data_IF_567359248094
#
_entry.id   IF_567359248094
#
_cell.length_a   1.000
_cell.length_b   1.000
_cell.length_c   1.000
_cell.angle_alpha   90.00
_cell.angle_beta   90.00
_cell.angle_gamma   90.00
#
_symmetry.space_group_name_H-M   'P 1'
#
loop_
_entity.id
_entity.type
_entity.pdbx_description
1 polymer ?
#
# COMPACT_ATOMS: atom_id res chain seq x y z
N UNK A 1 -49.58 -1.15 12.45
CA UNK A 1 -48.89 -1.88 12.86
C UNK A 1 -48.07 -3.45 12.51
N UNK A 2 -46.73 -3.24 12.13
CA UNK A 2 -46.29 -4.17 12.02
C UNK A 2 -45.16 -4.16 12.69
N UNK A 3 -44.84 -5.46 13.47
CA UNK A 3 -44.08 -6.07 14.59
C UNK A 3 -43.12 -7.30 14.03
N UNK A 4 -41.95 -6.39 13.97
CA UNK A 4 -40.68 -7.07 14.49
C UNK A 4 -40.22 -9.09 13.66
N UNK A 5 -38.78 -8.89 12.97
CA UNK A 5 -37.48 -8.87 13.50
C UNK A 5 -37.40 -9.86 14.25
N UNK A 6 -36.33 -10.79 13.85
CA UNK A 6 -35.07 -11.64 13.76
C UNK A 6 -34.40 -11.88 12.76
N UNK A 7 -33.32 -12.05 12.75
CA UNK A 7 -32.00 -11.52 13.51
C UNK A 7 -31.13 -12.16 13.23
N UNK A 8 -30.18 -11.83 12.92
CA UNK A 8 -28.40 -12.80 12.60
C UNK A 8 -28.64 -14.24 12.23
N UNK A 9 -27.33 -14.52 11.88
CA UNK A 9 -26.00 -14.15 11.89
C UNK A 9 -25.00 -14.93 10.47
N UNK A 10 -23.58 -14.32 10.66
CA UNK A 10 -22.45 -15.38 10.62
C UNK A 10 -21.88 -15.71 8.80
N UNK A 11 -20.78 -14.66 8.67
CA UNK A 11 -19.83 -14.95 7.54
C UNK A 11 -19.70 -16.70 7.98
N UNK A 12 -18.83 -16.91 6.87
CA UNK A 12 -17.29 -17.81 7.22
C UNK A 12 -16.78 -18.21 5.72
N UNK A 13 -16.22 -17.13 5.36
CA UNK A 13 -15.22 -17.71 4.31
C UNK A 13 -14.19 -19.19 4.44
N UNK A 14 -14.92 -20.10 3.65
CA UNK A 14 -13.48 -21.43 3.84
C UNK A 14 -13.64 -21.34 2.15
N UNK A 15 -12.11 -21.34 1.58
CA UNK A 15 -11.63 -21.79 0.31
C UNK A 15 -11.49 -23.10 0.77
N UNK A 16 -12.56 -24.04 -0.42
CA UNK A 16 -11.94 -25.02 -1.09
C UNK A 16 -12.13 -25.57 -2.50
N UNK A 17 -11.00 -25.57 -2.77
CA UNK A 17 -10.24 -25.99 -4.25
C UNK A 17 -10.51 -27.90 -4.08
N UNK A 18 -11.28 -28.53 -4.66
CA UNK A 18 -11.00 -30.26 -5.54
C UNK A 18 -11.88 -30.51 -6.27
N UNK A 19 -11.85 -30.35 -7.99
CA UNK A 19 -11.24 -31.09 -8.51
C UNK A 19 -12.43 -32.56 -8.72
N UNK A 20 -12.88 -32.50 -10.20
CA UNK A 20 -13.16 -33.40 -10.92
C UNK A 20 -13.19 -34.54 -11.07
N UNK A 21 -13.38 -35.58 -10.41
CA UNK A 21 -13.37 -37.09 -10.53
C UNK A 21 -14.85 -38.29 -10.40
N UNK A 22 -14.77 -38.43 -11.75
CA UNK A 22 -16.12 -39.66 -11.66
C UNK A 22 -16.39 -40.67 -10.43
N UNK A 23 -18.11 -40.49 -10.56
CA UNK A 23 -18.55 -41.95 -10.23
C UNK A 23 -18.72 -42.50 -8.82
N UNK A 24 -19.78 -42.95 -8.42
CA UNK A 24 -20.28 -43.92 -7.45
C UNK A 24 -19.60 -42.56 -5.63
N UNK A 25 -20.81 -42.06 -5.08
CA UNK A 25 -20.78 -42.60 -4.00
C UNK A 25 -21.83 -42.99 -3.30
N UNK A 26 -21.28 -43.79 -2.60
CA UNK A 26 -21.82 -44.81 -2.11
C UNK A 26 -21.29 -44.45 -0.81
N UNK A 27 -22.44 -44.10 0.68
CA UNK A 27 -21.68 -44.09 2.17
C UNK A 27 -23.01 -44.55 2.43
N UNK A 28 -21.80 -45.50 3.19
CA UNK A 28 -23.65 -46.67 4.35
C UNK A 28 -23.34 -45.63 5.50
N UNK A 29 -24.30 -45.55 6.00
CA UNK A 29 -24.35 -45.31 7.55
C UNK A 29 -25.73 -45.73 8.37
N UNK A 30 -25.63 -46.83 9.03
CA UNK A 30 -26.73 -47.61 9.70
C UNK A 30 -27.91 -46.55 10.37
N UNK A 31 -28.85 -46.44 10.00
CA UNK A 31 -30.39 -46.47 10.59
C UNK A 31 -31.44 -46.82 9.46
N UNK A 32 -31.93 -47.66 9.68
CA UNK A 32 -33.26 -48.05 8.78
C UNK A 32 -34.25 -47.19 8.31
N UNK A 33 -34.30 -46.54 7.08
CA UNK A 33 -35.29 -45.48 6.87
C UNK A 33 -35.32 -46.39 5.92
N UNK A 34 -36.06 -46.59 4.71
CA UNK A 34 -35.99 -47.12 3.22
C UNK A 34 -36.23 -45.51 2.37
N UNK A 35 -34.83 -45.12 2.15
CA UNK A 35 -35.28 -43.52 1.62
C UNK A 35 -35.73 -44.16 -0.10
N UNK A 36 -36.77 -43.55 -0.21
CA UNK A 36 -37.16 -43.89 -1.92
C UNK A 36 -36.31 -42.63 -2.49
N UNK A 37 -35.53 -43.38 -3.39
CA UNK A 37 -34.80 -42.97 -4.73
C UNK A 37 -35.72 -41.74 -5.29
N UNK A 38 -36.37 -40.33 -5.09
CA UNK A 38 -36.94 -39.37 -6.50
C UNK A 38 -36.10 -39.90 -7.28
N UNK A 39 -36.07 -41.05 -8.03
CA UNK A 39 -35.44 -40.66 -9.72
C UNK A 39 -35.45 -39.01 -10.08
N UNK A 40 -34.38 -38.45 -10.41
CA UNK A 40 -34.06 -37.28 -10.96
C UNK A 40 -34.70 -37.36 -12.49
N UNK A 41 -35.83 -36.69 -12.65
CA UNK A 41 -36.40 -37.55 -14.22
C UNK A 41 -35.45 -36.60 -15.11
N UNK A 42 -35.73 -37.61 -16.54
CA UNK A 42 -34.78 -36.71 -17.12
C UNK A 42 -35.57 -35.66 -17.95
N UNK A 43 -34.83 -34.79 -18.12
CA UNK A 43 -35.82 -33.18 -18.64
C UNK A 43 -36.35 -33.06 -19.71
N UNK A 44 -36.69 -34.50 -20.40
CA UNK A 44 -37.28 -35.18 -21.64
C UNK A 44 -38.80 -35.62 -21.02
N UNK A 45 -38.76 -35.85 -19.49
CA UNK A 45 -39.96 -36.41 -19.20
C UNK A 45 -40.88 -35.44 -18.16
N UNK A 46 -40.26 -34.14 -18.32
CA UNK A 46 -40.98 -32.74 -18.07
C UNK A 46 -41.03 -31.37 -18.66
N UNK A 47 -41.98 -31.24 -19.11
CA UNK A 47 -41.90 -29.75 -19.95
C UNK A 47 -41.25 -28.66 -19.15
N UNK A 48 -40.21 -28.77 -18.38
CA UNK A 48 -38.97 -27.65 -18.01
C UNK A 48 -38.92 -26.69 -19.15
N UNK A 49 -39.29 -25.17 -18.51
CA UNK A 49 -38.86 -23.91 -19.66
C UNK A 49 -37.33 -24.32 -19.60
N UNK A 50 -37.28 -24.45 -20.80
CA UNK A 50 -35.30 -24.12 -21.27
C UNK A 50 -34.50 -23.20 -20.56
N UNK A 51 -33.70 -23.51 -19.59
CA UNK A 51 -32.36 -22.32 -19.35
C UNK A 51 -32.02 -21.66 -20.41
N UNK A 52 -32.07 -21.30 -20.63
CA UNK A 52 -31.20 -20.33 -21.57
C UNK A 52 -29.86 -20.27 -20.48
N UNK A 53 -28.53 -21.09 -21.59
CA UNK A 53 -27.31 -20.81 -20.87
C UNK A 53 -26.59 -19.30 -20.75
N UNK A 54 -26.21 -18.44 -20.09
CA UNK A 54 -25.96 -17.37 -19.95
C UNK A 54 -24.90 -17.38 -21.41
N UNK A 55 -25.38 -16.56 -22.47
CA UNK A 55 -24.07 -16.54 -23.22
C UNK A 55 -22.62 -15.80 -23.66
N UNK A 56 -21.57 -16.65 -23.40
CA UNK A 56 -20.39 -15.72 -22.81
C UNK A 56 -20.16 -14.09 -23.82
N UNK A 57 -20.23 -13.55 -22.78
CA UNK A 57 -20.41 -11.71 -22.91
C UNK A 57 -19.76 -11.57 -23.92
N UNK A 58 -18.48 -12.32 -24.38
CA UNK A 58 -17.06 -12.20 -25.00
C UNK A 58 -16.64 -12.75 -26.53
N UNK A 59 -17.58 -13.00 -27.15
CA UNK A 59 -17.48 -13.52 -28.53
C UNK A 59 -16.50 -12.38 -29.73
N UNK A 60 -17.17 -11.38 -29.21
CA UNK A 60 -16.04 -10.18 -30.26
C UNK A 60 -14.72 -10.10 -29.82
N UNK A 61 -14.59 -10.43 -28.73
CA UNK A 61 -12.96 -9.72 -28.13
C UNK A 61 -12.00 -11.50 -28.33
N UNK A 62 -12.43 -12.49 -29.03
CA UNK A 62 -11.88 -13.52 -29.40
C UNK A 62 -10.73 -12.74 -30.46
N UNK A 63 -11.65 -12.17 -32.00
CA UNK A 63 -10.85 -11.68 -32.77
C UNK A 63 -9.76 -10.76 -32.71
N UNK A 64 -10.03 -9.66 -31.81
CA UNK A 64 -9.24 -8.96 -31.27
C UNK A 64 -7.54 -9.86 -30.27
N UNK A 65 -8.30 -10.80 -29.53
CA UNK A 65 -6.93 -11.17 -28.76
C UNK A 65 -6.18 -11.91 -30.26
N UNK A 66 -6.42 -12.74 -31.06
CA UNK A 66 -5.68 -13.17 -32.35
C UNK A 66 -4.94 -12.50 -32.96
N UNK A 67 -6.01 -10.97 -33.19
CA UNK A 67 -4.75 -10.41 -34.40
C UNK A 67 -3.70 -9.61 -32.99
N UNK A 68 -4.25 -9.51 -32.10
CA UNK A 68 -3.00 -8.91 -30.74
C UNK A 68 -1.60 -10.12 -30.99
N UNK A 69 -1.66 -11.55 -30.45
CA UNK A 69 -1.31 -12.59 -30.80
C UNK A 69 -0.01 -12.61 -32.03
N UNK A 70 -1.24 -12.13 -33.43
CA UNK A 70 -0.51 -12.47 -34.43
C UNK A 70 0.58 -11.38 -34.63
N UNK A 71 0.20 -9.91 -34.41
CA UNK A 71 0.95 -8.92 -34.58
C UNK A 71 2.25 -8.56 -33.51
N UNK A 72 1.97 -10.08 -32.42
CA UNK A 72 3.30 -9.68 -31.68
C UNK A 72 4.56 -10.64 -31.71
N UNK A 73 4.50 -11.40 -33.02
CA UNK A 73 5.74 -12.72 -33.51
C UNK A 73 6.66 -12.06 -34.64
N UNK A 74 6.52 -10.31 -35.06
CA UNK A 74 7.36 -10.04 -36.11
C UNK A 74 7.85 -9.13 -35.73
N UNK A 75 8.36 -8.38 -34.83
CA UNK A 75 8.86 -7.18 -34.08
C UNK A 75 9.92 -7.32 -33.01
N UNK A 76 11.08 -7.40 -33.15
CA UNK A 76 12.37 -7.17 -32.23
C UNK A 76 12.37 -5.89 -32.05
N UNK A 77 12.15 -5.40 -31.04
CA UNK A 77 12.20 -3.62 -31.28
C UNK A 77 11.27 -2.84 -30.43
N UNK A 78 11.22 -3.48 -28.91
CA UNK A 78 10.60 -2.26 -28.74
C UNK A 78 11.05 -1.08 -28.24
N UNK A 79 10.78 0.22 -29.42
CA UNK A 79 10.27 0.97 -29.16
C UNK A 79 9.54 1.39 -28.03
N UNK A 80 9.99 1.69 -26.91
CA UNK A 80 9.39 1.94 -25.66
C UNK A 80 8.69 3.37 -25.95
N UNK A 81 7.03 3.01 -26.32
CA UNK A 81 5.91 4.09 -26.14
C UNK A 81 6.70 5.75 -25.14
N UNK A 82 7.49 6.41 -25.73
CA UNK A 82 7.94 7.35 -24.67
C UNK A 82 6.46 8.41 -24.51
N UNK A 83 5.66 7.77 -23.43
CA UNK A 83 4.63 8.38 -22.65
C UNK A 83 5.20 9.81 -22.52
N UNK A 84 4.55 10.82 -23.13
CA UNK A 84 4.39 12.52 -22.89
C UNK A 84 4.86 12.59 -20.85
N UNK A 85 5.47 13.25 -20.33
CA UNK A 85 6.33 13.33 -19.40
C UNK A 85 4.65 14.16 -18.87
N UNK A 86 3.93 13.29 -18.24
CA UNK A 86 2.89 13.77 -17.35
C UNK A 86 3.37 13.59 -15.88
N UNK A 87 4.05 14.60 -15.79
CA UNK A 87 4.91 14.53 -14.15
C UNK A 87 3.26 14.45 -13.10
N UNK A 88 2.20 14.83 -13.42
CA UNK A 88 0.91 14.59 -12.41
C UNK A 88 0.81 12.93 -12.10
N UNK A 89 0.92 12.19 -13.32
CA UNK A 89 0.83 10.60 -13.04
C UNK A 89 2.31 10.22 -12.23
N UNK A 90 3.08 11.08 -12.82
CA UNK A 90 4.41 10.32 -11.77
C UNK A 90 4.42 10.72 -10.41
N UNK A 91 3.80 12.03 -10.17
CA UNK A 91 3.70 12.10 -8.75
C UNK A 91 2.92 11.33 -8.29
N UNK A 92 1.91 11.45 -8.42
CA UNK A 92 0.77 10.61 -7.90
C UNK A 92 0.99 9.12 -7.57
N UNK A 93 1.71 8.60 -8.13
CA UNK A 93 1.96 7.23 -8.35
C UNK A 93 3.17 7.11 -7.18
N UNK A 94 3.98 8.34 -7.16
CA UNK A 94 5.13 8.40 -5.93
C UNK A 94 4.54 8.59 -4.93
N UNK A 95 3.13 9.76 -4.92
CA UNK A 95 2.65 9.06 -3.33
C UNK A 95 1.92 8.02 -3.21
N UNK A 96 1.49 7.32 -4.03
CA UNK A 96 0.70 6.39 -4.02
C UNK A 96 1.72 5.08 -3.53
N UNK A 97 2.45 4.93 -4.02
CA UNK A 97 4.19 3.91 -3.59
C UNK A 97 4.66 4.14 -2.27
N UNK A 98 4.69 5.69 -1.83
CA UNK A 98 4.82 6.05 -0.81
C UNK A 98 4.32 5.70 0.64
N UNK A 99 3.30 6.06 0.09
CA UNK A 99 1.68 5.52 1.19
C UNK A 99 1.68 4.00 1.04
N UNK A 100 1.64 3.17 0.18
CA UNK A 100 1.59 1.37 0.62
C UNK A 100 2.72 1.27 1.12
N UNK A 101 3.98 1.91 0.72
CA UNK A 101 5.34 1.55 1.78
C UNK A 101 5.58 1.72 3.03
N UNK A 102 4.60 3.16 3.52
CA UNK A 102 4.94 4.00 4.65
C UNK A 102 4.82 3.60 5.64
N UNK A 103 5.83 3.19 6.80
CA UNK A 103 5.44 2.66 7.92
C UNK A 103 5.59 3.88 8.89
N UNK A 104 4.83 3.81 10.06
CA UNK A 104 4.48 4.51 11.61
C UNK A 104 3.05 4.50 12.13
N UNK A 105 2.94 5.04 12.99
CA UNK A 105 1.70 4.38 13.81
C UNK A 105 0.34 4.59 13.85
N UNK A 106 -0.11 2.97 13.34
CA UNK A 106 -1.48 2.99 13.06
C UNK A 106 -3.00 3.31 13.14
N UNK A 107 -2.57 3.98 14.58
CA UNK A 107 -3.52 4.13 15.33
C UNK A 107 -4.10 5.74 14.80
N UNK A 108 -3.19 6.43 14.05
CA UNK A 108 -2.89 7.96 13.74
C UNK A 108 -4.48 7.90 12.64
N UNK A 109 -5.21 8.76 12.33
CA UNK A 109 -6.61 8.79 12.15
C UNK A 109 -5.83 9.42 10.55
N UNK A 110 -6.00 9.07 8.84
CA UNK A 110 -5.72 8.86 7.47
C UNK A 110 -5.72 10.88 7.62
N UNK A 111 -6.55 11.53 8.26
CA UNK A 111 -6.20 12.81 8.04
C UNK A 111 -5.24 13.88 8.41
N UNK A 112 -4.36 13.26 9.77
CA UNK A 112 -3.21 13.82 10.21
C UNK A 112 -2.62 12.86 9.83
N UNK A 113 -2.00 12.49 9.22
CA UNK A 113 -1.37 11.60 8.28
C UNK A 113 -0.26 12.58 7.30
N UNK A 114 1.11 12.67 7.32
CA UNK A 114 2.05 13.20 6.56
C UNK A 114 2.66 11.81 6.12
N UNK A 115 2.83 12.01 5.35
CA UNK A 115 3.87 11.21 4.28
C UNK A 115 5.77 11.81 4.03
N UNK A 116 6.73 10.82 4.60
CA UNK A 116 7.82 11.42 3.78
C UNK A 116 8.45 10.10 3.33
N UNK A 117 9.61 10.85 2.03
CA UNK A 117 10.56 9.57 2.48
C UNK A 117 12.08 10.17 2.97
N UNK A 118 12.43 9.18 4.12
CA UNK A 118 13.33 9.83 5.27
C UNK A 118 14.34 9.12 4.55
N UNK A 119 15.34 9.96 3.91
CA UNK A 119 16.68 9.34 3.90
C UNK A 119 17.52 9.59 5.39
N UNK A 120 18.36 8.03 5.57
CA UNK A 120 18.92 7.62 6.74
C UNK A 120 20.40 8.11 6.73
N UNK A 121 21.06 7.92 7.70
CA UNK A 121 22.53 8.59 8.25
C UNK A 121 23.40 8.04 7.26
N UNK A 122 24.28 7.96 6.95
CA UNK A 122 26.02 7.60 5.84
C UNK A 122 26.09 6.54 7.08
N UNK A 123 25.82 5.19 6.38
CA UNK A 123 26.01 3.95 7.27
C UNK A 123 25.15 3.57 8.05
N UNK A 124 23.85 3.43 7.17
CA UNK A 124 22.64 2.78 7.68
C UNK A 124 22.46 1.86 6.62
N UNK A 125 21.72 0.55 7.10
CA UNK A 125 21.39 -0.94 6.10
C UNK A 125 20.93 -0.32 4.78
N UNK A 126 20.08 0.69 5.26
CA UNK A 126 18.98 1.49 3.92
C UNK A 126 19.68 2.85 3.86
N UNK A 127 19.30 3.07 2.55
CA UNK A 127 19.09 4.41 2.12
C UNK A 127 18.23 5.66 2.56
N UNK A 128 17.04 5.07 2.43
CA UNK A 128 15.82 6.07 2.71
C UNK A 128 14.66 4.83 3.21
N UNK A 129 14.08 5.14 3.49
CA UNK A 129 12.78 4.83 4.20
C UNK A 129 11.24 5.73 3.91
N UNK A 130 10.26 5.16 3.55
CA UNK A 130 8.98 5.65 3.42
C UNK A 130 7.94 5.50 4.91
N UNK A 131 7.89 6.49 5.80
CA UNK A 131 7.62 7.39 6.76
C UNK A 131 6.24 7.93 6.64
N UNK A 132 5.33 7.63 7.76
CA UNK A 132 4.73 8.49 7.97
C UNK A 132 4.09 8.95 9.45
N UNK A 133 3.82 10.31 9.73
CA UNK A 133 3.86 10.84 10.88
C UNK A 133 2.17 11.55 11.26
N UNK A 134 2.45 11.99 12.39
CA UNK A 134 1.35 12.86 12.81
C UNK A 134 1.25 14.16 12.54
N UNK A 135 0.55 15.20 12.00
CA UNK A 135 0.60 16.33 11.53
C UNK A 135 0.91 17.32 13.13
N UNK A 136 0.62 17.43 13.56
CA UNK A 136 0.68 17.70 15.09
C UNK A 136 1.75 17.31 15.66
N UNK A 137 2.66 16.36 15.51
CA UNK A 137 3.59 16.16 16.44
C UNK A 137 4.77 17.27 16.56
N UNK A 138 5.81 17.49 17.34
CA UNK A 138 6.91 18.46 17.05
C UNK A 138 7.66 17.92 16.54
N UNK A 139 8.89 18.46 16.01
CA UNK A 139 9.95 18.07 14.97
C UNK A 139 10.42 16.97 15.96
N UNK A 140 10.87 16.96 17.34
CA UNK A 140 11.58 16.53 18.56
C UNK A 140 10.89 15.15 18.34
N UNK A 141 9.74 14.43 18.55
CA UNK A 141 8.93 13.59 18.61
C UNK A 141 9.07 12.83 17.24
N UNK A 142 8.72 13.43 15.83
CA UNK A 142 9.04 12.89 15.02
C UNK A 142 10.64 12.33 14.43
N UNK A 143 11.68 12.57 15.17
CA UNK A 143 12.60 12.32 15.01
C UNK A 143 12.75 10.91 15.98
N UNK A 144 12.50 11.21 17.04
CA UNK A 144 12.79 10.40 18.15
C UNK A 144 11.87 8.81 17.43
N UNK A 145 10.51 9.23 17.05
CA UNK A 145 9.51 8.09 16.23
C UNK A 145 10.69 7.35 14.86
N UNK A 146 11.25 8.68 13.79
CA UNK A 146 11.60 8.14 13.11
C UNK A 146 12.83 7.30 13.47
N UNK A 147 13.75 7.81 14.37
CA UNK A 147 14.81 6.69 14.99
C UNK A 147 14.51 5.52 15.50
N UNK A 148 13.72 5.08 15.97
CA UNK A 148 12.95 4.48 16.36
C UNK A 148 12.25 3.06 15.17
N UNK A 149 12.10 3.73 14.16
CA UNK A 149 11.56 2.98 13.43
C UNK A 149 12.99 2.32 12.34
N UNK A 150 13.39 3.48 12.55
CA UNK A 150 14.64 3.09 11.41
C UNK A 150 15.72 1.94 12.47
N UNK A 151 15.86 2.02 13.53
CA UNK A 151 16.63 1.38 14.29
C UNK A 151 18.12 2.25 14.63
N UNK A 152 17.89 3.36 14.34
CA UNK A 152 18.88 4.42 14.65
C UNK A 152 18.91 5.39 16.15
N UNK A 153 20.33 5.40 16.69
CA UNK A 153 20.29 5.54 18.04
C UNK A 153 20.63 6.97 18.48
N UNK A 154 19.07 7.23 18.84
CA UNK A 154 18.88 8.62 19.34
C UNK A 154 19.28 8.54 20.87
N UNK A 155 20.41 9.60 21.28
CA UNK A 155 20.97 10.23 22.42
C UNK A 155 20.70 11.24 23.03
N UNK A 156 19.62 12.15 22.13
CA UNK A 156 19.61 13.72 22.62
C UNK A 156 20.00 13.94 23.25
N UNK A 157 19.13 13.46 24.19
CA UNK A 157 18.62 13.71 25.63
C UNK A 157 20.03 13.58 27.09
N UNK A 158 21.53 13.39 26.45
CA UNK A 158 22.33 13.02 27.16
C UNK A 158 23.37 14.60 26.62
N UNK A 159 23.46 15.11 27.58
CA UNK A 159 24.48 16.06 27.43
C UNK A 159 26.11 15.97 26.71
N UNK A 160 26.50 14.79 27.25
CA UNK A 160 27.74 14.30 26.24
C UNK A 160 27.56 14.08 24.92
N UNK A 161 26.96 13.82 24.46
CA UNK A 161 27.14 13.73 22.81
C UNK A 161 27.14 15.04 22.26
N UNK A 162 28.59 15.08 21.33
CA UNK A 162 28.72 16.16 20.44
C UNK A 162 27.78 16.35 19.60
N UNK A 163 26.93 15.48 18.87
CA UNK A 163 26.16 14.94 17.76
C UNK A 163 25.03 14.48 17.73
N UNK A 164 23.70 15.27 17.63
CA UNK A 164 22.87 14.95 17.84
C UNK A 164 21.49 14.67 16.56
N UNK A 165 20.95 13.25 16.57
CA UNK A 165 19.77 13.12 15.59
C UNK A 165 19.15 14.47 15.48
N UNK A 166 19.34 14.95 13.83
CA UNK A 166 18.45 16.27 13.49
C UNK A 166 17.26 15.80 12.36
N UNK A 167 16.45 16.53 11.53
CA UNK A 167 15.60 16.44 10.65
C UNK A 167 16.06 17.30 10.06
N UNK A 168 16.57 16.94 8.43
CA UNK A 168 17.10 18.18 7.74
C UNK A 168 16.09 18.21 6.26
N UNK A 169 15.92 19.52 5.83
CA UNK A 169 14.64 19.85 4.78
C UNK A 169 16.28 19.96 3.72
N UNK A 170 15.63 19.29 2.74
CA UNK A 170 16.37 18.97 1.20
C UNK A 170 16.44 20.18 0.73
N UNK A 171 15.59 21.18 0.23
CA UNK A 171 15.84 22.11 -0.67
C UNK A 171 16.64 23.41 0.29
N UNK A 172 16.24 23.60 1.75
CA UNK A 172 16.95 24.92 2.15
C UNK A 172 18.66 24.09 2.72
N UNK A 173 18.70 22.82 2.92
CA UNK A 173 19.55 22.28 3.31
C UNK A 173 19.44 22.17 5.15
N UNK A 174 18.47 23.22 5.86
CA UNK A 174 18.39 24.00 7.48
C UNK A 174 17.87 22.31 8.07
N UNK A 175 18.56 22.28 9.07
CA UNK A 175 17.91 21.19 10.45
C UNK A 175 17.25 21.83 11.05
N UNK A 176 15.90 20.82 10.74
CA UNK A 176 14.35 21.76 11.98
C UNK A 176 14.59 21.74 13.17
N UNK A 177 14.09 22.79 13.70
CA UNK A 177 14.13 23.38 15.45
C UNK A 177 13.30 22.02 15.92
N UNK A 178 13.67 21.21 16.55
CA UNK A 178 12.88 20.44 17.34
C UNK A 178 11.59 20.68 18.38
N UNK A 179 11.80 21.72 18.74
CA UNK A 179 10.48 22.72 19.32
C UNK A 179 9.16 23.21 18.04
N UNK A 180 10.02 22.97 16.96
CA UNK A 180 8.61 23.26 15.79
C UNK A 180 7.42 22.54 15.87
N UNK A 181 6.15 22.47 15.50
CA UNK A 181 5.81 21.70 14.63
C UNK A 181 5.72 21.31 13.14
N UNK A 182 5.45 19.75 13.04
CA UNK A 182 5.55 19.31 11.71
C UNK A 182 4.12 20.21 10.70
N UNK A 183 3.62 20.46 11.06
CA UNK A 183 2.00 21.73 10.67
C UNK A 183 2.87 23.09 10.23
N UNK A 184 3.37 23.68 11.08
CA UNK A 184 3.87 24.81 10.91
C UNK A 184 5.23 24.58 9.96
N UNK A 185 5.77 23.61 9.57
CA UNK A 185 6.67 23.63 8.72
C UNK A 185 5.93 23.38 7.33
N UNK A 186 5.17 22.82 7.29
CA UNK A 186 4.09 22.14 5.43
C UNK A 186 3.59 24.09 5.58
N UNK A 187 2.92 24.75 6.32
CA UNK A 187 1.81 25.75 6.41
C UNK A 187 3.22 27.43 5.89
N UNK A 188 4.90 26.86 6.05
CA UNK A 188 5.72 28.01 6.16
C UNK A 188 5.23 28.73 4.32
N UNK A 189 5.98 29.78 4.38
CA UNK A 189 5.46 30.33 2.68
C UNK A 189 7.16 30.13 2.16
N UNK A 190 7.93 30.14 3.03
CA UNK A 190 9.25 29.86 2.46
C UNK A 190 9.68 28.33 2.59
N UNK A 191 9.78 27.96 1.26
CA UNK A 191 9.77 26.44 1.33
C UNK A 191 9.56 25.49 2.36
N UNK A 192 7.71 24.95 2.23
CA UNK A 192 7.40 24.32 2.77
C UNK A 192 7.55 22.59 3.00
N UNK A 193 7.61 22.34 3.57
CA UNK A 193 7.24 20.93 3.27
C UNK A 193 6.06 20.29 2.83
N UNK A 194 5.98 19.32 2.15
CA UNK A 194 4.92 18.86 1.22
C UNK A 194 4.91 17.08 1.51
N UNK A 195 3.63 17.13 1.84
CA UNK A 195 3.14 15.72 1.97
C UNK A 195 3.42 15.12 1.10
N UNK A 196 4.44 13.96 1.07
CA UNK A 196 5.12 12.92 -0.25
C UNK A 196 6.46 13.48 -0.06
N UNK A 197 7.27 14.27 0.27
CA UNK A 197 8.50 14.86 0.13
C UNK A 197 9.42 14.20 1.02
N UNK A 198 10.46 14.88 0.41
CA UNK A 198 11.73 13.88 0.88
C UNK A 198 12.59 14.90 2.29
N UNK A 199 12.83 13.79 3.07
CA UNK A 199 13.76 14.81 4.31
C UNK A 199 14.61 13.70 4.73
N UNK A 200 15.84 14.54 5.13
CA UNK A 200 17.25 13.79 5.79
C UNK A 200 17.26 13.53 7.28
N UNK A 201 17.03 12.48 8.11
CA UNK A 201 17.87 12.48 8.76
C UNK A 201 19.08 12.13 9.21
N UNK A 202 20.09 13.23 10.09
CA UNK A 202 21.37 12.87 9.64
C UNK A 202 21.68 13.76 11.78
N UNK A 203 23.11 13.21 11.95
CA UNK A 203 23.35 13.21 13.00
C UNK A 203 24.63 14.39 13.00
N UNK A 204 24.19 16.17 13.36
CA UNK A 204 24.71 17.71 13.46
C UNK A 204 25.40 17.36 14.79
N UNK A 205 26.23 17.94 14.57
CA UNK A 205 27.20 18.97 16.12
C UNK A 205 25.77 19.93 16.45
N UNK A 206 25.77 20.57 17.53
CA UNK A 206 25.41 21.51 18.06
C UNK A 206 25.38 22.77 17.12
N UNK A 207 26.12 23.31 16.61
CA UNK A 207 27.13 24.27 15.86
C UNK A 207 26.34 24.38 14.23
N UNK A 208 26.30 23.11 14.22
CA UNK A 208 26.01 23.01 12.38
C UNK A 208 24.23 22.53 12.68
N UNK A 209 23.92 23.77 12.03
CA UNK A 209 22.17 24.37 11.33
C UNK A 209 22.05 23.97 10.15
N UNK A 210 23.24 23.19 9.30
CA UNK A 210 22.93 23.51 7.72
C UNK A 210 23.92 21.88 7.32
N UNK A 211 23.06 21.28 7.08
CA UNK A 211 23.85 19.90 5.81
C UNK A 211 24.61 20.39 4.56
N UNK A 212 25.62 20.08 5.16
CA UNK A 212 26.63 20.61 3.78
C UNK A 212 26.17 19.99 2.65
N UNK A 213 26.25 18.77 2.64
CA UNK A 213 25.82 17.54 1.62
C UNK A 213 24.86 16.90 1.05
N UNK A 214 24.17 17.95 0.73
CA UNK A 214 22.16 17.22 0.59
C UNK A 214 22.07 16.10 -0.36
N UNK A 215 23.38 16.30 -1.53
CA UNK A 215 22.38 16.12 -3.10
C UNK A 215 23.34 14.66 -2.81
N UNK A 216 24.28 14.35 -1.89
CA UNK A 216 25.05 13.08 -1.88
C UNK A 216 23.75 12.19 -1.03
N UNK A 217 22.42 12.46 -0.67
CA UNK A 217 21.57 11.50 -0.42
C UNK A 217 20.54 11.10 -1.34
N UNK A 218 20.58 12.05 -2.33
CA UNK A 218 19.74 12.07 -3.49
C UNK A 218 20.14 11.10 -4.34
N UNK A 219 21.72 10.95 -5.02
CA UNK A 219 22.27 9.81 -5.47
C UNK A 219 21.97 8.15 -5.28
#
# INVERSE_FOLDING_TARGET
MAELDIGQHCQIFFHLYVMDVQGYFALNTEAGTLMVVLRHRHQSDHGCEKLELPKPRMAATQKLVKDIIDSKTGAAGSKGRKGAKSSGTAAKVALMQLKMHADGDKSLPQTERVYFRVYLPKGSKEKSKAMFFCLRWSIGKVVDFAASLASLRNENNKLTVKQKLRLCHIPSGEALPLDHTLEAWITKEDHPLYNGGNVILEYLNDEEQFLKNVDSYLE
#
